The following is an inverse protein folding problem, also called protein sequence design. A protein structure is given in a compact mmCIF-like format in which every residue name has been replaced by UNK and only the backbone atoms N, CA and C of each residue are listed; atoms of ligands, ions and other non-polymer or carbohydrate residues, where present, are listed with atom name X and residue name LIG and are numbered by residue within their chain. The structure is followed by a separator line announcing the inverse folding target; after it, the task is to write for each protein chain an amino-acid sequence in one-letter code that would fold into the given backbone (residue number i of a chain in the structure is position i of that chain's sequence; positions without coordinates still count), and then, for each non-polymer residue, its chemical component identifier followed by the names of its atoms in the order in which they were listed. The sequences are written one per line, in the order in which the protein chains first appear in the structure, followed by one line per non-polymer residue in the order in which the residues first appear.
data_IF_962643468206
#
_entry.id   IF_962643468206
#
_cell.length_a   1.000
_cell.length_b   1.000
_cell.length_c   1.000
_cell.angle_alpha   90.00
_cell.angle_beta   90.00
_cell.angle_gamma   90.00
#
_symmetry.space_group_name_H-M   'P 1'
#
loop_
_entity.id
_entity.type
_entity.pdbx_description
1 polymer ?
#
# COMPACT_ATOMS: atom_id res chain seq x y z
N UNK A 1 4.37 30.04 -20.37
CA UNK A 1 3.57 29.21 -21.59
C UNK A 1 3.52 27.90 -21.72
N UNK A 2 2.04 27.72 -21.12
CA UNK A 2 1.50 26.37 -21.30
C UNK A 2 1.29 26.22 -22.70
N UNK A 3 2.24 25.71 -23.31
CA UNK A 3 2.09 24.83 -24.69
C UNK A 3 1.08 23.63 -24.72
N UNK A 4 -0.11 23.88 -24.89
CA UNK A 4 -1.15 22.75 -25.07
C UNK A 4 -0.82 21.85 -26.11
N UNK A 5 -0.05 20.78 -25.40
CA UNK A 5 0.47 20.27 -26.65
C UNK A 5 -0.42 19.11 -27.09
N UNK A 6 -0.96 19.53 -28.43
CA UNK A 6 -2.28 18.83 -28.87
C UNK A 6 -2.28 17.39 -29.09
N UNK A 7 -2.67 16.53 -27.96
CA UNK A 7 -2.22 15.14 -28.13
C UNK A 7 -3.21 14.70 -29.76
N UNK A 8 -3.00 14.14 -30.66
CA UNK A 8 -3.76 13.41 -31.77
C UNK A 8 -3.29 12.03 -32.27
N UNK A 9 -3.65 11.86 -32.95
CA UNK A 9 -3.43 10.20 -33.43
C UNK A 9 -4.25 9.90 -35.11
N UNK A 10 -3.09 9.05 -35.91
CA UNK A 10 -3.30 9.36 -37.29
C UNK A 10 -4.59 7.98 -37.83
N UNK A 11 -5.30 8.17 -39.00
CA UNK A 11 -5.38 6.87 -39.06
C UNK A 11 -4.66 6.01 -39.63
N UNK A 12 -3.30 6.01 -40.09
CA UNK A 12 -2.21 5.17 -40.46
C UNK A 12 -1.76 4.64 -38.78
N UNK A 13 -1.41 5.00 -37.76
CA UNK A 13 -1.14 4.62 -36.69
C UNK A 13 -2.34 3.24 -36.02
N UNK A 14 -3.44 4.21 -36.24
CA UNK A 14 -4.76 3.85 -36.22
C UNK A 14 -4.84 2.22 -36.75
N UNK A 15 -4.11 2.14 -38.05
CA UNK A 15 -4.30 0.92 -38.95
C UNK A 15 -3.45 -0.13 -38.11
N UNK A 16 -2.44 0.22 -38.03
CA UNK A 16 -1.33 -0.54 -37.39
C UNK A 16 -1.38 -0.62 -36.19
N UNK A 17 -2.01 -0.01 -35.36
CA UNK A 17 -2.36 -0.70 -33.54
C UNK A 17 -3.28 -1.90 -34.01
N UNK A 18 -4.37 -1.49 -34.79
CA UNK A 18 -5.55 -2.48 -35.10
C UNK A 18 -5.24 -3.82 -35.83
N UNK A 19 -4.17 -3.78 -36.67
CA UNK A 19 -4.09 -3.94 -37.67
C UNK A 19 -5.37 -3.96 -38.68
N UNK A 20 -6.37 -3.69 -38.94
CA UNK A 20 -7.07 -2.77 -40.07
C UNK A 20 -6.18 -2.53 -41.18
N UNK A 21 -6.68 -2.73 -42.23
CA UNK A 21 -6.28 -1.84 -43.57
C UNK A 21 -6.95 -0.70 -43.58
N UNK A 22 -5.76 -0.08 -44.15
CA UNK A 22 -5.57 1.44 -43.76
C UNK A 22 -6.87 2.07 -44.49
N UNK A 23 -7.56 2.03 -45.81
CA UNK A 23 -8.27 2.12 -46.33
C UNK A 23 -9.74 2.35 -45.45
N UNK A 24 -9.76 0.98 -44.74
CA UNK A 24 -10.83 0.57 -44.02
C UNK A 24 -11.04 1.90 -43.00
N UNK A 25 -10.22 2.14 -42.35
CA UNK A 25 -10.43 2.84 -41.06
C UNK A 25 -10.04 4.46 -41.45
N UNK A 26 -9.91 4.49 -42.41
CA UNK A 26 -9.63 5.78 -43.22
C UNK A 26 -11.15 6.49 -43.83
N UNK A 27 -12.13 5.07 -44.09
CA UNK A 27 -13.34 5.44 -44.95
C UNK A 27 -14.33 5.38 -43.35
N UNK A 28 -13.66 4.88 -42.20
CA UNK A 28 -14.80 4.40 -40.93
C UNK A 28 -14.26 5.61 -40.41
N UNK A 29 -13.70 6.57 -40.46
CA UNK A 29 -12.93 7.66 -39.88
C UNK A 29 -13.85 8.89 -40.38
N UNK A 30 -13.70 8.92 -41.94
CA UNK A 30 -14.39 10.07 -42.39
C UNK A 30 -15.92 9.73 -42.27
N UNK A 31 -16.60 8.46 -42.24
CA UNK A 31 -18.12 8.07 -42.03
C UNK A 31 -18.58 8.89 -40.60
N UNK A 32 -17.42 8.63 -39.64
CA UNK A 32 -17.76 9.44 -38.39
C UNK A 32 -17.82 11.50 -38.06
N UNK A 33 -16.83 11.46 -39.41
CA UNK A 33 -16.21 12.73 -39.41
C UNK A 33 -17.87 13.25 -39.72
N UNK A 34 -18.51 12.81 -40.69
CA UNK A 34 -19.60 13.16 -41.36
C UNK A 34 -20.81 13.07 -40.57
N UNK A 35 -20.88 12.14 -39.67
CA UNK A 35 -22.36 11.91 -38.85
C UNK A 35 -21.97 12.73 -37.76
N UNK A 36 -20.96 13.02 -37.22
CA UNK A 36 -20.70 14.24 -36.08
C UNK A 36 -20.87 15.38 -36.40
N UNK A 37 -20.86 15.72 -37.74
CA UNK A 37 -20.91 17.01 -38.09
C UNK A 37 -22.57 17.29 -38.77
N UNK A 38 -22.89 15.93 -39.17
CA UNK A 38 -24.37 16.13 -39.40
C UNK A 38 -25.39 16.27 -37.94
N UNK A 39 -24.53 15.65 -36.93
CA UNK A 39 -25.56 15.90 -35.40
C UNK A 39 -25.50 17.21 -34.84
N UNK A 40 -24.27 17.87 -35.76
CA UNK A 40 -24.35 19.60 -34.67
C UNK A 40 -25.01 20.11 -35.92
N UNK A 41 -25.57 21.11 -35.67
CA UNK A 41 -25.64 22.58 -35.91
C UNK A 41 -24.72 23.49 -35.28
N UNK A 42 -24.12 23.69 -36.16
CA UNK A 42 -23.46 25.13 -35.67
C UNK A 42 -22.20 25.17 -34.61
N UNK A 43 -20.67 25.36 -35.29
CA UNK A 43 -19.71 25.74 -34.81
C UNK A 43 -18.96 25.05 -33.61
N UNK A 44 -19.35 23.73 -33.74
CA UNK A 44 -18.44 22.87 -32.67
C UNK A 44 -17.87 22.14 -33.74
N UNK A 45 -16.66 22.01 -33.88
CA UNK A 45 -15.24 22.20 -34.82
C UNK A 45 -15.28 20.65 -34.04
N UNK A 46 -15.53 19.93 -34.88
CA UNK A 46 -14.68 18.54 -35.53
C UNK A 46 -13.54 18.31 -35.70
N UNK A 47 -12.53 18.58 -34.95
CA UNK A 47 -11.31 18.98 -34.89
C UNK A 47 -10.32 17.83 -35.60
N UNK A 48 -10.64 17.98 -36.99
CA UNK A 48 -9.82 16.49 -37.70
C UNK A 48 -8.72 17.75 -38.80
N UNK A 49 -7.62 17.26 -39.01
CA UNK A 49 -6.54 17.97 -40.03
C UNK A 49 -6.64 16.60 -41.34
N UNK A 50 -6.54 16.92 -42.23
CA UNK A 50 -6.22 16.02 -43.65
C UNK A 50 -4.85 16.38 -43.55
N UNK A 51 -4.27 14.91 -43.80
CA UNK A 51 -2.46 14.90 -43.91
C UNK A 51 -2.39 13.97 -45.12
N UNK A 52 -0.70 13.62 -45.63
CA UNK A 52 -0.39 12.71 -46.28
C UNK A 52 0.36 11.90 -45.68
N UNK A 53 0.55 10.60 -46.21
CA UNK A 53 1.91 9.89 -45.83
C UNK A 53 2.47 9.41 -47.22
N UNK A 54 3.49 8.88 -46.58
CA UNK A 54 4.59 8.23 -48.20
C UNK A 54 3.89 6.68 -47.94
N UNK A 55 3.69 5.77 -48.71
CA UNK A 55 4.21 4.46 -48.61
C UNK A 55 5.12 4.07 -49.25
N UNK A 56 5.58 2.09 -49.15
CA UNK A 56 6.20 1.44 -48.80
C UNK A 56 6.88 1.92 -50.98
N UNK A 57 5.93 2.28 -51.58
CA UNK A 57 6.16 2.67 -52.72
C UNK A 57 6.71 4.28 -53.13
N UNK A 58 6.44 5.10 -52.06
CA UNK A 58 7.05 5.88 -52.06
C UNK A 58 6.03 7.10 -52.72
N UNK A 59 4.79 6.04 -52.61
CA UNK A 59 3.75 7.27 -52.98
C UNK A 59 2.59 8.27 -51.84
N UNK A 60 2.30 9.48 -52.34
CA UNK A 60 1.38 10.26 -51.55
C UNK A 60 0.18 9.66 -51.13
N UNK A 61 -0.25 9.26 -49.88
CA UNK A 61 -1.78 8.84 -49.48
C UNK A 61 -2.42 9.69 -48.66
N UNK A 62 -3.53 9.76 -48.50
CA UNK A 62 -4.22 10.29 -47.56
C UNK A 62 -4.28 10.23 -46.54
N UNK A 63 -4.25 10.73 -45.28
CA UNK A 63 -4.85 10.37 -44.10
C UNK A 63 -5.33 11.37 -43.27
N UNK A 64 -6.17 11.43 -41.58
CA UNK A 64 -6.64 11.71 -41.29
C UNK A 64 -5.92 11.85 -39.78
N UNK A 65 -5.56 13.46 -39.24
CA UNK A 65 -5.15 13.50 -37.71
C UNK A 65 -6.36 13.32 -37.01
N UNK A 66 -6.25 12.86 -36.14
CA UNK A 66 -7.75 12.90 -35.10
C UNK A 66 -7.23 13.44 -33.65
N UNK A 67 -8.56 14.48 -33.43
CA UNK A 67 -8.12 14.38 -31.64
C UNK A 67 -8.72 13.20 -30.87
N UNK A 68 -8.49 13.96 -29.60
CA UNK A 68 -9.05 12.61 -29.06
C UNK A 68 -10.43 11.85 -28.81
N UNK A 69 -11.35 12.88 -29.02
CA UNK A 69 -12.94 12.73 -29.12
C UNK A 69 -13.30 12.06 -30.40
N UNK A 70 -12.38 12.36 -31.95
CA UNK A 70 -12.65 11.30 -32.74
C UNK A 70 -11.99 10.19 -32.85
N UNK A 71 -10.79 9.88 -31.92
CA UNK A 71 -10.17 8.44 -32.31
C UNK A 71 -11.02 7.81 -31.40
N UNK A 72 -11.59 8.10 -30.14
CA UNK A 72 -12.35 7.36 -29.12
C UNK A 72 -13.59 6.79 -29.73
N UNK A 73 -14.12 7.56 -30.51
CA UNK A 73 -15.30 8.08 -31.48
C UNK A 73 -15.39 6.26 -32.46
N UNK A 74 -14.40 7.19 -33.13
CA UNK A 74 -14.32 5.86 -34.02
C UNK A 74 -13.98 4.68 -33.52
N UNK A 75 -13.03 4.19 -32.80
CA UNK A 75 -13.08 3.10 -32.03
C UNK A 75 -14.20 2.33 -31.28
N UNK A 76 -15.09 3.20 -31.03
CA UNK A 76 -15.92 2.54 -30.25
C UNK A 76 -17.21 1.24 -31.26
N UNK A 77 -17.02 1.31 -32.57
CA UNK A 77 -17.73 0.26 -33.36
C UNK A 77 -16.73 -0.52 -33.53
N UNK A 78 -15.28 -0.69 -33.31
CA UNK A 78 -14.09 -1.75 -33.39
C UNK A 78 -14.31 -2.96 -32.00
N UNK A 79 -13.83 -3.62 -32.05
CA UNK A 79 -13.98 -4.83 -31.16
C UNK A 79 -12.96 -4.49 -29.70
N UNK A 80 -13.20 -4.93 -29.05
CA UNK A 80 -12.43 -5.15 -27.39
C UNK A 80 -11.33 -4.49 -27.80
N UNK A 81 -10.69 -5.74 -28.31
CA UNK A 81 -8.92 -5.94 -28.04
C UNK A 81 -8.50 -4.57 -28.81
N UNK A 82 -9.22 -4.33 -29.92
CA UNK A 82 -8.30 -3.25 -30.87
C UNK A 82 -8.89 -1.93 -30.31
N UNK A 83 -10.08 -1.93 -29.34
CA UNK A 83 -10.04 -0.44 -28.64
C UNK A 83 -8.97 -0.55 -27.64
N UNK A 84 -8.81 -1.48 -27.13
CA UNK A 84 -7.45 -1.69 -25.80
C UNK A 84 -6.35 -1.24 -26.50
N UNK A 85 -5.77 -1.49 -27.32
CA UNK A 85 -4.57 -1.12 -27.81
C UNK A 85 -4.41 0.14 -28.43
N UNK A 86 -5.54 0.83 -28.85
CA UNK A 86 -5.52 2.49 -29.07
C UNK A 86 -5.79 3.07 -27.94
N UNK A 87 -6.52 2.80 -26.79
CA UNK A 87 -6.55 3.54 -25.43
C UNK A 87 -5.44 3.41 -25.22
N UNK A 88 -4.54 2.27 -25.24
CA UNK A 88 -3.17 2.28 -24.43
C UNK A 88 -2.46 3.19 -24.95
N UNK A 89 -2.11 3.38 -26.24
CA UNK A 89 -1.27 3.96 -27.28
C UNK A 89 -1.61 5.57 -26.73
N UNK A 90 -3.10 5.86 -26.50
CA UNK A 90 -3.42 7.45 -25.86
C UNK A 90 -2.77 7.61 -24.73
N UNK A 91 -2.92 7.31 -24.14
CA UNK A 91 -2.33 7.32 -22.86
C UNK A 91 -0.91 7.26 -22.08
N UNK A 92 -0.37 6.97 -23.56
CA UNK A 92 1.23 6.90 -23.60
C UNK A 92 1.48 8.40 -23.88
N UNK A 93 0.69 8.55 -25.61
CA UNK A 93 0.74 9.95 -26.12
C UNK A 93 0.62 11.23 -24.84
N UNK A 94 -0.12 10.96 -24.21
CA UNK A 94 -1.09 11.69 -22.82
C UNK A 94 -0.04 11.64 -21.83
N UNK A 95 0.85 11.10 -21.81
CA UNK A 95 1.93 11.23 -20.38
C UNK A 95 3.16 11.67 -21.28
N UNK A 96 3.50 11.47 -22.54
CA UNK A 96 4.65 12.10 -22.60
C UNK A 96 4.35 13.63 -23.36
N UNK A 97 3.05 13.70 -23.59
CA UNK A 97 2.36 15.24 -23.97
C UNK A 97 2.61 16.14 -22.56
N UNK A 98 2.41 15.30 -21.20
CA UNK A 98 2.42 16.01 -20.32
C UNK A 98 3.06 15.24 -18.79
N UNK A 99 4.61 15.48 -19.11
CA UNK A 99 5.39 14.94 -17.76
C UNK A 99 4.96 15.76 -16.84
N UNK A 100 4.71 17.25 -16.52
CA UNK A 100 4.74 17.50 -15.37
C UNK A 100 3.99 17.48 -14.39
N UNK A 101 2.61 16.77 -14.93
CA UNK A 101 1.56 16.43 -13.89
C UNK A 101 2.02 14.92 -13.17
N UNK A 102 2.58 14.12 -14.18
CA UNK A 102 3.20 13.11 -12.97
C UNK A 102 4.53 13.09 -11.87
N UNK A 103 4.77 14.17 -12.62
CA UNK A 103 6.46 14.62 -11.70
C UNK A 103 5.96 15.70 -10.55
N UNK A 104 4.59 16.25 -10.56
CA UNK A 104 3.93 17.03 -9.57
C UNK A 104 3.31 16.34 -8.37
N UNK A 105 2.48 14.82 -8.84
CA UNK A 105 2.13 14.12 -7.58
C UNK A 105 3.06 13.38 -7.32
N UNK A 106 3.94 13.11 -7.75
CA UNK A 106 5.05 12.10 -7.00
C UNK A 106 5.43 13.55 -5.92
N UNK A 107 5.87 14.64 -6.30
CA UNK A 107 6.84 15.78 -5.29
C UNK A 107 5.72 16.00 -4.57
N UNK A 108 4.67 15.99 -4.03
CA UNK A 108 3.82 16.04 -3.31
C UNK A 108 3.52 15.14 -2.71
N UNK A 109 3.55 13.79 -2.81
CA UNK A 109 3.28 12.35 -2.86
C UNK A 109 4.34 12.66 -1.26
N UNK A 110 5.51 12.69 -1.81
CA UNK A 110 7.50 12.63 -1.43
C UNK A 110 6.90 13.22 -0.08
N UNK A 111 6.40 14.81 -0.24
CA UNK A 111 6.45 15.78 0.40
C UNK A 111 5.41 15.58 1.73
N UNK A 112 4.27 15.21 1.60
CA UNK A 112 3.81 14.67 2.88
C UNK A 112 4.19 13.48 3.43
N UNK A 113 4.54 12.66 2.53
CA UNK A 113 5.23 11.06 3.44
C UNK A 113 6.81 11.84 4.51
N UNK A 114 7.18 12.60 3.92
CA UNK A 114 8.31 13.23 4.74
C UNK A 114 7.88 13.82 5.83
N UNK A 115 6.97 14.91 5.75
CA UNK A 115 6.00 15.80 6.77
C UNK A 115 5.49 14.44 7.56
N UNK A 116 5.06 13.63 7.42
CA UNK A 116 4.19 12.04 8.68
C UNK A 116 5.73 11.81 9.26
N UNK A 117 6.77 11.05 8.30
CA UNK A 117 7.96 10.88 9.19
C UNK A 117 8.35 11.69 10.29
N UNK A 118 8.65 12.95 10.03
CA UNK A 118 9.29 14.06 10.87
C UNK A 118 8.31 14.30 12.00
N UNK A 119 6.91 14.46 11.64
CA UNK A 119 6.09 14.76 12.70
C UNK A 119 6.51 13.17 14.02
N UNK A 120 6.57 11.71 13.73
CA UNK A 120 6.27 10.69 14.59
C UNK A 120 8.05 10.90 14.64
N UNK A 121 8.98 10.98 14.86
CA UNK A 121 9.99 11.08 15.22
C UNK A 121 10.68 11.64 16.17
N UNK A 122 9.97 12.32 17.39
CA UNK A 122 9.53 12.60 18.47
C UNK A 122 8.87 11.52 19.48
N UNK A 123 8.10 11.06 18.78
CA UNK A 123 7.16 9.68 19.73
C UNK A 123 7.97 8.62 19.88
N UNK A 124 8.87 8.24 18.72
CA UNK A 124 9.82 7.35 18.61
C UNK A 124 11.14 7.81 19.58
N UNK A 125 11.63 8.92 19.67
CA UNK A 125 12.53 9.10 20.71
C UNK A 125 12.20 9.17 22.02
N UNK A 126 11.04 9.40 22.41
CA UNK A 126 10.61 9.21 23.99
C UNK A 126 10.40 7.50 24.00
N UNK A 127 9.72 7.09 23.05
CA UNK A 127 9.44 5.48 23.55
C UNK A 127 10.97 5.15 23.58
N UNK A 128 12.14 5.04 22.73
CA UNK A 128 13.30 4.61 22.96
C UNK A 128 13.82 4.83 24.72
N UNK A 129 14.04 6.07 24.83
CA UNK A 129 13.92 6.59 26.35
C UNK A 129 13.47 6.15 27.59
N UNK A 130 12.09 5.67 27.15
CA UNK A 130 10.94 5.21 28.22
C UNK A 130 11.40 4.06 28.21
N UNK A 131 12.00 3.49 27.09
CA UNK A 131 12.11 1.68 27.25
C UNK A 131 13.56 1.91 27.82
N UNK A 132 14.51 2.50 27.81
CA UNK A 132 16.20 2.62 28.42
C UNK A 132 15.75 3.01 29.70
N UNK A 133 14.86 3.82 30.55
CA UNK A 133 14.67 4.43 31.52
C UNK A 133 14.11 3.72 32.56
N UNK A 134 12.69 3.44 32.15
CA UNK A 134 11.61 3.07 33.14
C UNK A 134 11.50 1.55 32.96
N UNK A 135 11.11 1.46 31.62
CA UNK A 135 10.68 -0.05 30.78
C UNK A 135 9.38 -0.30 30.73
N UNK A 136 8.96 -1.46 30.33
CA UNK A 136 7.39 -1.18 29.98
C UNK A 136 6.72 -2.28 30.43
N UNK A 137 5.29 -2.26 31.15
CA UNK A 137 4.79 -3.27 31.73
C UNK A 137 4.34 -4.05 30.90
N UNK A 138 4.30 -5.60 31.19
CA UNK A 138 3.96 -6.41 30.33
C UNK A 138 2.62 -6.31 29.46
N UNK A 139 1.70 -5.86 30.12
CA UNK A 139 0.50 -5.41 28.79
C UNK A 139 1.08 -4.63 28.18
N UNK A 140 1.90 -3.44 28.24
CA UNK A 140 2.18 -2.45 27.39
C UNK A 140 3.17 -3.12 26.48
N UNK A 141 4.07 -3.79 26.75
CA UNK A 141 5.28 -4.38 26.07
C UNK A 141 4.30 -5.76 24.86
N UNK A 142 3.68 -6.59 25.48
CA UNK A 142 3.01 -6.93 24.50
C UNK A 142 1.90 -6.55 23.58
N UNK A 143 1.17 -5.21 23.96
CA UNK A 143 0.79 -4.62 22.92
C UNK A 143 1.40 -4.01 21.48
N UNK A 144 3.11 -3.19 21.93
CA UNK A 144 4.03 -2.93 21.55
C UNK A 144 4.15 -4.37 20.41
N UNK A 145 4.20 -5.08 21.04
CA UNK A 145 4.75 -5.99 19.98
C UNK A 145 3.62 -7.20 19.40
N UNK A 146 2.26 -6.68 19.27
CA UNK A 146 0.87 -7.29 19.08
C UNK A 146 1.16 -8.32 19.17
N UNK A 147 1.23 -8.45 20.26
CA UNK A 147 0.90 -9.69 21.07
C UNK A 147 -0.85 -9.54 21.68
N UNK A 148 -1.38 -10.68 21.09
CA UNK A 148 -3.20 -10.12 21.39
C UNK A 148 -3.42 -10.40 22.21
N UNK A 149 -2.98 -11.33 23.33
CA UNK A 149 -3.63 -12.10 24.81
C UNK A 149 -2.56 -12.32 25.56
N UNK A 150 -1.99 -10.95 26.34
CA UNK A 150 -0.92 -10.99 27.24
C UNK A 150 -1.47 -11.90 28.27
N UNK A 151 -2.22 -11.97 28.85
CA UNK A 151 -2.41 -12.29 29.98
C UNK A 151 -2.50 -14.25 30.27
N UNK A 152 -3.38 -14.54 28.87
CA UNK A 152 -3.30 -15.92 28.33
C UNK A 152 -1.73 -16.20 28.54
N UNK A 153 -1.07 -15.50 27.44
CA UNK A 153 0.23 -15.63 27.19
C UNK A 153 1.03 -15.86 28.14
N UNK A 154 1.30 -14.82 29.23
CA UNK A 154 1.85 -14.77 30.87
C UNK A 154 1.54 -16.94 31.08
N UNK A 155 0.23 -16.60 31.36
CA UNK A 155 -0.66 -17.92 31.71
C UNK A 155 0.55 -19.12 31.19
N UNK A 156 0.35 -19.25 29.79
CA UNK A 156 1.31 -20.66 28.96
C UNK A 156 2.94 -19.98 29.57
N UNK A 157 3.22 -19.08 29.85
CA UNK A 157 5.15 -19.05 30.62
C UNK A 157 4.95 -19.88 31.88
N UNK A 158 3.56 -19.70 32.52
CA UNK A 158 4.04 -20.33 34.07
C UNK A 158 3.71 -21.45 33.93
N UNK A 159 2.51 -22.46 33.18
CA UNK A 159 2.61 -23.37 32.66
C UNK A 159 4.01 -24.36 32.40
N UNK A 160 4.71 -23.20 30.99
CA UNK A 160 6.10 -23.89 30.91
C UNK A 160 6.81 -23.66 31.45
N UNK A 161 7.17 -23.11 33.13
CA UNK A 161 8.09 -23.14 33.35
C UNK A 161 8.79 -21.58 33.43
N UNK A 162 8.61 -21.04 32.61
CA UNK A 162 8.88 -19.37 32.09
C UNK A 162 8.55 -18.35 32.86
N UNK A 163 8.11 -18.99 33.82
CA UNK A 163 7.33 -17.34 34.25
C UNK A 163 6.82 -18.38 35.84
N UNK A 164 6.53 -17.92 37.03
CA UNK A 164 5.63 -18.17 38.41
C UNK A 164 5.26 -17.60 39.45
N UNK A 165 4.38 -17.69 40.11
CA UNK A 165 3.42 -16.83 40.80
C UNK A 165 4.00 -17.38 42.20
N UNK A 166 4.66 -16.03 43.21
CA UNK A 166 4.29 -16.08 44.48
C UNK A 166 4.18 -16.42 45.34
N UNK A 167 4.12 -16.93 46.59
CA UNK A 167 3.69 -16.96 47.81
C UNK A 167 2.22 -15.76 48.20
N UNK A 168 2.93 -14.32 47.60
CA UNK A 168 1.69 -13.12 47.76
C UNK A 168 0.94 -12.77 46.65
N UNK A 169 0.59 -13.72 45.24
CA UNK A 169 0.16 -13.83 44.22
C UNK A 169 0.68 -12.90 43.02
N UNK A 170 2.57 -12.62 43.73
CA UNK A 170 3.15 -11.85 42.14
C UNK A 170 3.38 -12.38 41.40
N UNK A 171 3.75 -11.85 40.20
CA UNK A 171 4.40 -12.81 39.35
C UNK A 171 5.96 -12.42 38.81
N UNK A 172 6.93 -13.41 38.72
CA UNK A 172 8.57 -13.13 38.46
C UNK A 172 7.98 -14.07 36.99
N UNK A 173 9.43 -13.58 36.30
CA UNK A 173 9.58 -14.35 34.95
C UNK A 173 11.19 -15.14 35.15
N UNK A 174 11.42 -16.30 34.34
CA UNK A 174 12.21 -16.89 34.94
C UNK A 174 13.80 -16.01 34.51
N UNK A 175 14.45 -16.29 35.82
CA UNK A 175 16.09 -15.38 35.73
C UNK A 175 16.72 -15.22 34.59
N UNK A 176 16.63 -16.22 33.43
CA UNK A 176 17.08 -16.11 32.60
C UNK A 176 16.88 -15.20 31.28
N UNK A 177 15.67 -14.57 31.64
CA UNK A 177 15.18 -13.77 31.38
C UNK A 177 16.00 -12.04 31.52
N UNK A 178 16.82 -11.76 32.95
CA UNK A 178 17.05 -10.86 33.19
C UNK A 178 18.34 -10.96 32.72
N UNK A 179 19.15 -11.97 33.00
CA UNK A 179 20.64 -12.38 32.37
C UNK A 179 20.37 -12.16 30.88
N UNK A 180 19.62 -12.30 30.13
CA UNK A 180 19.75 -12.19 28.81
C UNK A 180 19.53 -10.28 28.68
N UNK A 181 19.00 -9.79 29.97
CA UNK A 181 18.68 -7.97 29.80
C UNK A 181 17.48 -7.71 29.09
N UNK A 182 16.75 -8.64 29.29
CA UNK A 182 15.40 -8.61 28.52
C UNK A 182 14.27 -7.91 29.85
N UNK A 183 14.36 -8.41 30.66
CA UNK A 183 13.78 -7.86 31.99
C UNK A 183 14.57 -7.21 32.99
N UNK A 184 13.57 -5.93 33.39
CA UNK A 184 14.04 -5.58 34.75
C UNK A 184 13.46 -5.77 36.13
N UNK A 185 14.03 -6.66 36.88
CA UNK A 185 13.31 -7.13 38.12
C UNK A 185 12.86 -6.13 39.10
N UNK A 186 12.07 -6.26 40.13
CA UNK A 186 11.37 -5.18 40.59
C UNK A 186 11.22 -5.92 41.93
N UNK A 187 11.58 -5.04 43.43
CA UNK A 187 11.11 -5.44 44.65
C UNK A 187 9.35 -5.83 45.04
N UNK A 188 8.94 -6.34 45.94
CA UNK A 188 7.61 -6.28 45.98
C UNK A 188 7.15 -5.18 46.77
N UNK A 189 8.02 -4.57 47.64
CA UNK A 189 7.58 -3.50 48.05
C UNK A 189 8.05 -1.96 47.38
N UNK A 190 7.93 -2.39 45.59
CA UNK A 190 8.12 -0.75 44.69
C UNK A 190 6.41 -0.73 44.38
N UNK A 191 6.20 0.69 44.86
CA UNK A 191 4.54 1.22 44.54
C UNK A 191 4.16 0.66 43.18
N UNK A 192 5.09 0.55 41.99
CA UNK A 192 4.99 0.39 40.63
C UNK A 192 4.21 -1.04 40.27
N UNK A 193 4.72 -1.89 41.54
CA UNK A 193 3.97 -3.38 41.19
C UNK A 193 2.35 -3.00 41.37
N UNK A 194 1.72 -2.85 42.58
CA UNK A 194 0.22 -2.87 42.03
C UNK A 194 -0.09 -2.57 41.01
N UNK A 195 0.52 -0.87 40.51
CA UNK A 195 0.21 -0.63 39.20
C UNK A 195 0.57 -1.22 37.80
N UNK A 196 1.17 -1.95 38.08
CA UNK A 196 1.80 -3.18 36.94
C UNK A 196 1.29 -4.80 37.16
N UNK A 197 -0.27 -5.01 37.76
CA UNK A 197 -0.50 -5.85 37.89
C UNK A 197 -0.23 -7.20 38.48
N UNK A 198 0.84 -6.53 39.47
CA UNK A 198 1.11 -7.45 40.49
C UNK A 198 2.43 -8.34 39.62
N UNK A 199 3.15 -7.79 38.32
CA UNK A 199 4.09 -8.26 38.02
C UNK A 199 5.83 -7.55 38.22
N UNK A 200 6.70 -8.42 39.21
CA UNK A 200 8.05 -7.79 39.73
C UNK A 200 8.85 -7.73 38.34
N UNK A 201 8.45 -7.81 37.66
CA UNK A 201 9.56 -7.03 36.24
C UNK A 201 8.69 -5.56 35.71
N UNK A 202 9.81 -4.93 34.43
CA UNK A 202 9.52 -4.26 33.79
C UNK A 202 10.14 -4.91 32.59
N UNK A 203 9.44 -5.03 30.97
CA UNK A 203 10.30 -5.49 29.89
C UNK A 203 11.35 -4.15 29.58
N UNK A 204 12.53 -4.67 29.02
CA UNK A 204 13.33 -3.46 28.54
C UNK A 204 13.07 -3.11 26.81
N UNK A 205 13.87 -1.88 26.41
CA UNK A 205 14.22 -2.15 25.17
C UNK A 205 14.37 -3.42 24.69
N UNK A 206 15.28 -3.55 24.73
CA UNK A 206 16.29 -5.13 24.49
C UNK A 206 15.28 -6.14 24.90
N UNK A 207 14.42 -6.50 25.78
CA UNK A 207 13.44 -7.82 25.72
C UNK A 207 12.06 -7.24 24.99
N UNK A 208 11.68 -5.69 24.42
CA UNK A 208 10.52 -5.65 23.51
C UNK A 208 10.94 -5.94 22.13
N UNK A 209 12.32 -5.56 21.72
CA UNK A 209 12.24 -5.64 20.34
C UNK A 209 13.26 -6.56 19.98
N UNK A 210 13.97 -7.57 20.87
CA UNK A 210 14.69 -8.90 20.47
C UNK A 210 14.18 -9.56 20.86
N UNK A 211 12.97 -10.00 22.34
CA UNK A 211 12.35 -10.89 22.59
C UNK A 211 10.68 -10.86 22.24
N UNK A 212 10.27 -10.49 22.47
CA UNK A 212 8.36 -9.67 22.21
C UNK A 212 8.30 -9.92 20.72
N UNK A 213 8.83 -8.75 20.11
CA UNK A 213 8.10 -8.42 18.66
C UNK A 213 9.25 -9.85 17.40
N UNK A 214 10.35 -9.92 18.37
CA UNK A 214 10.51 -11.28 17.33
C UNK A 214 10.39 -12.34 17.35
N UNK A 215 8.88 -12.70 18.44
CA UNK A 215 8.79 -13.87 18.69
C UNK A 215 7.28 -14.20 18.92
N UNK A 216 6.26 -12.70 17.98
CA UNK A 216 5.14 -12.19 18.42
C UNK A 216 4.15 -13.37 17.43
N UNK A 217 4.52 -13.52 16.66
CA UNK A 217 4.16 -14.68 16.09
C UNK A 217 3.77 -16.15 16.29
N UNK A 218 4.92 -16.26 16.81
CA UNK A 218 5.17 -17.68 17.43
C UNK A 218 3.90 -17.75 18.91
N UNK A 219 4.69 -16.77 19.47
CA UNK A 219 3.68 -16.55 21.16
C UNK A 219 2.52 -16.51 20.58
N UNK A 220 1.88 -15.55 19.67
CA UNK A 220 0.24 -15.74 19.70
C UNK A 220 -0.61 -17.08 19.18
N UNK A 221 0.38 -17.89 17.93
CA UNK A 221 0.08 -19.20 17.53
C UNK A 221 0.20 -20.17 18.73
N UNK A 222 0.91 -20.04 19.66
CA UNK A 222 1.30 -20.45 21.04
C UNK A 222 -0.07 -21.13 21.66
N UNK A 223 -0.45 -19.15 21.93
CA UNK A 223 -1.86 -19.24 23.01
C UNK A 223 -2.72 -19.51 21.98
N UNK A 224 -3.30 -19.36 21.11
CA UNK A 224 -4.24 -20.02 20.83
C UNK A 224 -4.28 -21.38 19.97
N UNK A 225 -3.43 -21.92 19.97
CA UNK A 225 -3.30 -23.40 20.46
C UNK A 225 -3.60 -24.11 21.76
N UNK A 226 -3.40 -22.85 22.46
CA UNK A 226 -3.22 -23.22 24.02
C UNK A 226 -5.11 -23.50 24.32
N UNK A 227 -5.73 -21.99 23.51
CA UNK A 227 -6.81 -22.01 23.71
C UNK A 227 -7.74 -22.82 23.13
N UNK A 228 -7.46 -23.58 22.00
CA UNK A 228 -8.09 -24.64 21.48
C UNK A 228 -8.18 -25.81 22.57
N UNK A 229 -6.66 -26.15 23.03
CA UNK A 229 -7.09 -26.78 24.14
C UNK A 229 -7.70 -26.79 25.80
N UNK A 230 -8.36 -25.29 26.11
CA UNK A 230 -9.00 -25.69 27.06
C UNK A 230 -10.00 -25.45 27.53
N UNK A 231 -10.74 -26.84 28.21
CA UNK A 231 -12.08 -26.88 28.50
C UNK A 231 -13.39 -26.50 29.15
N UNK A 232 -14.29 -26.71 29.35
CA UNK A 232 -15.45 -25.76 29.34
C UNK A 232 -15.37 -25.02 30.62
N UNK A 233 -14.30 -24.96 31.50
CA UNK A 233 -13.93 -24.71 32.79
C UNK A 233 -12.46 -23.48 32.35
N UNK A 234 -11.80 -23.53 31.42
CA UNK A 234 -11.10 -22.73 31.05
C UNK A 234 -9.41 -23.31 31.33
N UNK A 235 -9.59 -24.96 31.33
CA UNK A 235 -7.91 -25.07 32.34
C UNK A 235 -7.51 -26.28 30.99
N UNK A 236 -6.47 -26.05 30.64
CA UNK A 236 -5.59 -26.04 29.32
C UNK A 236 -5.45 -27.97 29.45
N UNK A 237 -6.07 -28.22 28.53
CA UNK A 237 -5.72 -30.25 28.83
C UNK A 237 -4.06 -30.87 28.43
N UNK A 238 -4.01 -31.10 28.66
CA UNK A 238 -2.66 -32.04 28.71
C UNK A 238 -2.76 -32.64 27.56
#
# INVERSE_FOLDING_TARGET
MNVNNIVTMTTVEIAELTGKRHDNVLRDARGIVAQVGALRSEESSVTFTEATYKNNQNKDLPMLVLDKHLTFTLITGYDTGLRYNVVGRWIELEQVANPTFAAQAITETLKDLQSRVNAMAPAFDEHVRKGRTVGYSWREACRLAEIDHPDKLLALLIDTGNARKTTQGHTQLNPKYEQAGFIKTLKPSNLVVSNNGGHLFKITHKGLNEWLKDKAESMNNAVNKAQDKTDRWGRITK
#
